data_IF_719799900800
#
_entry.id   IF_719799900800
#
_cell.length_a   1.000
_cell.length_b   1.000
_cell.length_c   1.000
_cell.angle_alpha   90.00
_cell.angle_beta   90.00
_cell.angle_gamma   90.00
#
_symmetry.space_group_name_H-M   'P 1'
#
loop_
_entity.id
_entity.type
_entity.pdbx_description
1 polymer ?
#
# COMPACT_ATOMS: atom_id res chain seq x y z
N UNK A 1 -9.01 -10.13 -11.70
CA UNK A 1 -7.46 -10.67 -10.49
C UNK A 1 -7.88 -10.46 -9.10
N UNK A 2 -7.72 -11.44 -8.18
CA UNK A 2 -7.93 -10.89 -6.80
C UNK A 2 -6.62 -10.24 -6.42
N UNK A 3 -6.81 -9.21 -6.17
CA UNK A 3 -4.97 -8.46 -5.86
C UNK A 3 -5.81 -7.65 -5.00
N UNK A 4 -5.01 -7.65 -3.66
CA UNK A 4 -5.24 -6.56 -2.32
C UNK A 4 -3.61 -5.40 -2.56
N UNK A 5 -4.61 -4.31 -1.79
CA UNK A 5 -2.97 -3.05 -1.54
C UNK A 5 -3.10 -2.96 -0.04
N UNK A 6 -1.98 -3.53 0.62
CA UNK A 6 -2.13 -3.20 2.12
C UNK A 6 -0.59 -2.89 2.52
N UNK A 7 -0.42 -2.10 3.49
CA UNK A 7 0.64 -2.26 4.34
C UNK A 7 1.47 -3.41 4.89
N UNK A 8 2.41 -3.51 4.40
CA UNK A 8 3.50 -4.69 5.37
C UNK A 8 4.77 -4.13 6.45
N UNK A 9 4.37 -4.56 7.36
CA UNK A 9 5.50 -4.45 8.33
C UNK A 9 7.11 -4.96 7.77
N UNK A 10 7.85 -3.63 7.52
CA UNK A 10 9.11 -3.72 7.51
C UNK A 10 9.80 -3.41 8.68
N UNK A 11 11.02 -3.43 8.67
CA UNK A 11 12.09 -2.86 9.47
C UNK A 11 12.62 -3.61 10.51
N UNK A 12 12.94 -2.98 11.81
CA UNK A 12 13.53 -3.49 13.00
C UNK A 12 12.30 -3.19 14.07
N UNK A 13 12.26 -3.58 15.08
CA UNK A 13 11.70 -3.54 16.33
C UNK A 13 11.84 -2.15 16.99
N UNK A 14 13.03 -1.49 16.76
CA UNK A 14 13.29 0.03 16.71
C UNK A 14 12.71 1.12 15.72
N UNK A 15 13.15 0.54 14.66
CA UNK A 15 12.73 1.53 13.57
C UNK A 15 11.46 0.80 12.59
N UNK A 16 10.48 0.47 12.85
CA UNK A 16 9.42 -0.01 11.60
C UNK A 16 8.77 1.06 10.98
N UNK A 17 8.90 0.15 9.82
CA UNK A 17 7.86 1.23 8.79
C UNK A 17 6.97 0.21 7.99
N UNK A 18 6.40 1.02 7.44
CA UNK A 18 5.54 0.15 6.61
C UNK A 18 5.88 0.26 4.72
N UNK A 19 6.03 -1.18 3.94
CA UNK A 19 5.93 -0.52 2.57
C UNK A 19 3.76 -0.89 2.15
N UNK A 20 3.72 -0.38 1.45
CA UNK A 20 2.77 -0.50 0.39
C UNK A 20 3.20 -1.63 -1.02
N UNK A 21 1.87 -2.64 -0.76
CA UNK A 21 2.28 -3.61 -1.54
C UNK A 21 0.95 -3.88 -2.16
N UNK A 22 0.89 -4.81 -3.03
CA UNK A 22 0.21 -5.21 -4.02
C UNK A 22 0.16 -6.85 -3.87
N UNK A 23 -0.97 -7.59 -3.39
CA UNK A 23 -0.67 -9.04 -3.48
C UNK A 23 -2.13 -9.62 -3.63
N UNK A 24 -1.55 -11.22 -4.15
CA UNK A 24 -2.67 -12.03 -3.99
C UNK A 24 -3.28 -11.89 -3.45
N UNK A 25 -4.68 -11.64 -2.91
CA UNK A 25 -5.58 -11.70 -2.01
C UNK A 25 -5.57 -13.56 -1.69
N UNK A 26 -5.34 -14.35 -2.26
CA UNK A 26 -5.55 -16.14 -1.42
C UNK A 26 -4.09 -16.32 -1.16
N UNK A 27 -3.28 -15.28 -1.63
CA UNK A 27 -1.79 -15.72 -0.76
C UNK A 27 -0.87 -14.98 0.00
N UNK A 28 -2.35 -14.17 1.18
CA UNK A 28 -2.05 -12.64 1.51
C UNK A 28 -0.97 -13.28 2.62
N UNK A 29 -0.93 -14.69 3.15
CA UNK A 29 -0.42 -14.49 4.53
C UNK A 29 0.95 -14.55 4.02
N UNK A 30 1.54 -15.22 3.34
CA UNK A 30 2.74 -15.97 3.05
C UNK A 30 3.58 -15.45 2.35
N UNK A 31 2.66 -14.66 0.91
CA UNK A 31 3.34 -14.64 -0.67
C UNK A 31 3.87 -13.41 -0.48
N UNK A 32 4.74 -13.63 -1.77
CA UNK A 32 5.94 -12.38 -2.01
C UNK A 32 4.65 -11.15 -2.39
N UNK A 33 4.82 -10.42 -2.21
CA UNK A 33 4.32 -8.61 -3.18
C UNK A 33 4.52 -9.23 -4.38
N UNK A 34 3.49 -8.59 -5.34
CA UNK A 34 3.39 -8.98 -6.79
C UNK A 34 4.12 -7.67 -6.66
N UNK A 35 4.00 -6.20 -6.91
CA UNK A 35 4.52 -5.14 -6.72
C UNK A 35 4.86 -4.13 -5.48
N UNK A 36 5.33 -3.62 -5.24
CA UNK A 36 5.75 -2.59 -4.04
C UNK A 36 5.23 -1.55 -4.58
N UNK A 37 4.43 -0.55 -4.24
CA UNK A 37 3.98 0.59 -4.65
C UNK A 37 4.61 1.86 -3.73
N UNK A 38 5.07 1.82 -2.46
CA UNK A 38 5.92 2.74 -1.75
C UNK A 38 6.00 2.16 -0.69
N UNK A 39 6.35 3.75 0.34
CA UNK A 39 6.28 3.21 1.96
C UNK A 39 5.69 4.14 2.71
N UNK A 40 5.08 4.19 3.82
CA UNK A 40 4.88 4.78 4.71
C UNK A 40 5.48 4.62 5.77
N UNK A 41 6.08 5.63 6.70
CA UNK A 41 6.83 5.92 8.13
C UNK A 41 5.88 6.70 8.59
N UNK A 42 5.12 6.40 9.70
CA UNK A 42 4.44 6.98 10.82
C UNK A 42 5.45 7.88 12.08
N UNK A 43 6.49 7.42 11.76
CA UNK A 43 7.11 8.04 13.13
C UNK A 43 7.87 9.42 12.41
N UNK A 44 7.76 10.02 11.50
CA UNK A 44 8.23 11.00 10.56
C UNK A 44 6.96 12.15 10.71
N UNK A 45 7.40 13.53 11.07
CA UNK A 45 6.24 14.25 11.92
C UNK A 45 6.65 15.26 10.68
N UNK A 46 5.82 15.65 9.56
CA UNK A 46 4.45 15.10 9.33
C UNK A 46 5.03 13.07 8.65
N UNK A 47 4.24 12.02 8.76
CA UNK A 47 4.83 11.21 8.20
C UNK A 47 4.86 11.45 7.01
N UNK A 48 5.70 10.13 6.59
CA UNK A 48 6.68 10.32 5.26
C UNK A 48 5.77 9.65 4.54
N UNK A 49 4.99 9.47 3.46
CA UNK A 49 3.90 8.54 2.75
C UNK A 49 4.61 8.65 1.11
N UNK A 50 5.42 8.33 0.93
CA UNK A 50 5.74 7.89 -0.64
C UNK A 50 5.18 6.86 -1.57
N UNK A 51 4.71 7.37 -2.76
CA UNK A 51 3.47 6.22 -3.59
C UNK A 51 3.72 6.13 -5.12
N UNK A 52 3.81 5.44 -5.64
CA UNK A 52 4.06 5.75 -7.21
C UNK A 52 2.59 5.60 -7.86
N UNK A 53 2.31 6.79 -7.75
CA UNK A 53 0.87 7.07 -8.11
C UNK A 53 0.59 6.29 -9.32
N UNK A 54 1.28 6.47 -10.46
CA UNK A 54 0.68 5.71 -11.49
C UNK A 54 0.82 4.32 -11.73
N UNK A 55 1.16 3.97 -10.86
CA UNK A 55 1.05 2.45 -10.42
C UNK A 55 -0.09 1.96 -9.72
N UNK A 56 -0.10 2.81 -8.52
CA UNK A 56 -1.12 2.79 -7.44
C UNK A 56 -2.77 2.82 -8.69
N UNK A 57 -2.65 4.05 -9.14
CA UNK A 57 -4.11 4.07 -9.91
C UNK A 57 -4.24 2.86 -11.03
N UNK A 58 -3.30 2.25 -11.58
CA UNK A 58 -3.09 1.72 -12.51
C UNK A 58 -4.00 0.21 -11.63
N UNK A 59 -3.25 -0.60 -10.41
CA UNK A 59 -3.93 -1.84 -9.39
C UNK A 59 -5.16 -1.23 -9.23
N UNK A 60 -5.21 -0.26 -8.88
CA UNK A 60 -7.24 0.61 -8.83
C UNK A 60 -8.20 0.03 -10.17
N UNK A 61 -7.58 0.56 -10.81
CA UNK A 61 -8.27 0.40 -12.31
C UNK A 61 -8.18 -1.24 -12.58
N UNK A 62 -7.71 -2.05 -12.48
CA UNK A 62 -7.35 -3.28 -12.97
C UNK A 62 -8.29 -3.72 -11.48
N UNK A 63 -8.58 -3.80 -10.81
CA UNK A 63 -9.42 -3.67 -9.58
C UNK A 63 -8.98 -4.76 -8.07
N UNK A 64 -7.82 -3.94 -8.38
CA UNK A 64 -7.06 -4.29 -6.75
C UNK A 64 -7.87 -3.30 -5.99
N UNK A 65 -7.96 -4.04 -4.77
CA UNK A 65 -8.74 -3.55 -3.50
C UNK A 65 -8.18 -2.94 -2.33
N UNK A 66 -8.00 -2.21 -2.24
CA UNK A 66 -7.17 -1.11 -1.06
C UNK A 66 -7.75 -1.48 0.57
N UNK A 67 -6.74 -2.19 1.29
CA UNK A 67 -7.02 -1.92 2.59
C UNK A 67 -7.64 -0.28 2.92
N UNK A 68 -8.52 -0.41 4.05
CA UNK A 68 -8.99 0.91 4.89
C UNK A 68 -7.67 2.09 5.15
N UNK A 69 -6.79 1.38 5.90
CA UNK A 69 -5.76 2.27 6.00
C UNK A 69 -5.09 2.92 4.61
N UNK A 70 -4.32 1.89 3.52
CA UNK A 70 -3.99 2.42 1.81
C UNK A 70 -4.92 3.40 1.46
N UNK A 71 -5.91 3.06 1.50
CA UNK A 71 -7.43 3.65 1.03
C UNK A 71 -7.32 5.21 1.44
N UNK A 72 -7.21 5.74 2.94
CA UNK A 72 -6.35 6.62 3.39
C UNK A 72 -5.61 7.53 3.05
N UNK A 73 -4.54 6.87 2.57
CA UNK A 73 -3.13 7.75 2.28
C UNK A 73 -3.63 7.81 0.90
N UNK A 74 -3.80 6.97 0.08
CA UNK A 74 -3.74 7.21 -1.40
C UNK A 74 -4.87 8.46 -1.39
N UNK A 75 -6.06 8.49 -0.76
CA UNK A 75 -6.41 9.77 -0.42
C UNK A 75 -5.57 10.83 -0.52
N UNK A 76 -5.14 11.21 0.70
CA UNK A 76 -4.19 12.09 0.93
C UNK A 76 -2.87 12.04 -0.11
N UNK A 77 -2.71 11.61 -0.42
CA UNK A 77 -1.65 11.62 -2.05
C UNK A 77 -2.60 12.39 -3.09
N UNK A 78 -3.78 12.06 -3.13
CA UNK A 78 -4.75 12.85 -4.18
C UNK A 78 -4.56 11.46 -5.48
N UNK A 79 -4.80 10.31 -4.98
CA UNK A 79 -5.12 9.28 -5.52
C UNK A 79 -6.65 8.45 -5.74
N UNK A 80 -6.83 8.71 -6.48
CA UNK A 80 -8.36 8.38 -6.27
C UNK A 80 -8.74 7.47 -6.42
N UNK A 81 -9.52 6.54 -5.59
CA UNK A 81 -9.88 5.46 -4.49
C UNK A 81 -10.91 4.96 -5.47
N UNK A 82 -11.35 4.20 -5.83
CA UNK A 82 -13.08 3.40 -5.94
C UNK A 82 -13.76 3.35 -4.26
N UNK A 83 -14.81 3.80 -4.34
CA UNK A 83 -15.65 3.73 -2.93
C UNK A 83 -15.84 2.33 -3.05
#
# INVERSE_FOLDING_TARGET
MPAVIRLKRMGTIKKPFHRIVVMDKRRARDSRAIEILGFYDPKTDPANVQVKKERAEYWIGVGATPSAIVRTLFKKQGIKVKA
#
